data_IF_182200539662
#
_entry.id   IF_182200539662
#
_cell.length_a   1.000
_cell.length_b   1.000
_cell.length_c   1.000
_cell.angle_alpha   90.00
_cell.angle_beta   90.00
_cell.angle_gamma   90.00
#
_symmetry.space_group_name_H-M   'P 1'
#
loop_
_entity.id
_entity.type
_entity.pdbx_description
1 polymer ?
#
# COMPACT_ATOMS: atom_id res chain seq x y z
N UNK A 1 -29.81 38.06 -11.16
CA UNK A 1 -30.90 37.15 -11.34
C UNK A 1 -31.48 37.73 -12.70
N UNK A 2 -31.01 38.95 -13.03
CA UNK A 2 -30.96 39.76 -14.63
C UNK A 2 -30.91 38.66 -15.37
N UNK A 3 -29.47 38.44 -15.39
CA UNK A 3 -29.05 37.35 -16.22
C UNK A 3 -29.96 35.97 -16.38
N UNK A 4 -30.54 35.47 -15.36
CA UNK A 4 -31.35 34.12 -15.83
C UNK A 4 -32.48 34.86 -16.69
N UNK A 5 -33.20 35.95 -16.25
CA UNK A 5 -34.62 36.50 -17.12
C UNK A 5 -34.48 36.75 -18.51
N UNK A 6 -33.12 36.78 -18.83
CA UNK A 6 -32.86 37.64 -20.07
C UNK A 6 -32.66 36.41 -21.03
N UNK A 7 -31.99 35.55 -20.09
CA UNK A 7 -31.77 33.93 -21.17
C UNK A 7 -32.89 32.82 -20.91
N UNK A 8 -33.98 33.58 -20.28
CA UNK A 8 -35.28 32.64 -20.37
C UNK A 8 -35.00 31.20 -19.49
N UNK A 9 -33.53 31.13 -18.61
CA UNK A 9 -33.45 30.38 -17.63
C UNK A 9 -34.34 30.94 -16.20
N UNK A 10 -35.05 29.49 -15.46
CA UNK A 10 -35.29 29.47 -14.26
C UNK A 10 -34.96 30.40 -13.01
N UNK A 11 -35.12 31.56 -12.77
CA UNK A 11 -34.50 31.88 -11.76
C UNK A 11 -34.36 31.48 -10.42
N UNK A 12 -33.38 31.75 -9.83
CA UNK A 12 -32.95 30.86 -8.73
C UNK A 12 -33.46 31.22 -7.44
N UNK A 13 -34.95 31.58 -7.81
CA UNK A 13 -36.11 32.02 -6.44
C UNK A 13 -37.26 31.27 -6.65
N UNK A 14 -38.22 30.82 -5.82
CA UNK A 14 -39.07 29.61 -5.65
C UNK A 14 -38.84 28.60 -5.86
N UNK A 15 -40.25 28.18 -6.80
CA UNK A 15 -39.49 26.89 -7.75
C UNK A 15 -38.45 26.37 -8.37
N UNK A 16 -37.78 28.15 -8.88
CA UNK A 16 -36.69 27.80 -9.11
C UNK A 16 -35.35 27.41 -8.88
N UNK A 17 -35.55 27.99 -7.46
CA UNK A 17 -34.38 26.92 -6.24
C UNK A 17 -34.45 25.78 -6.03
N UNK A 18 -35.72 25.30 -5.91
CA UNK A 18 -36.26 24.13 -6.34
C UNK A 18 -35.44 23.21 -6.86
N UNK A 19 -36.24 23.74 -8.61
CA UNK A 19 -35.23 22.73 -9.53
C UNK A 19 -34.02 22.74 -9.21
N UNK A 20 -33.27 24.01 -8.95
CA UNK A 20 -31.75 24.23 -8.95
C UNK A 20 -31.25 22.90 -7.67
N UNK A 21 -31.67 22.89 -6.79
CA UNK A 21 -31.16 21.83 -5.81
C UNK A 21 -31.65 20.49 -6.23
N UNK A 22 -32.99 19.92 -6.57
CA UNK A 22 -33.07 18.88 -7.47
C UNK A 22 -32.00 18.48 -8.64
N UNK A 23 -31.58 19.40 -9.14
CA UNK A 23 -30.30 19.24 -10.43
C UNK A 23 -28.83 19.19 -9.31
N UNK A 24 -28.60 19.78 -9.09
CA UNK A 24 -27.42 19.40 -8.30
C UNK A 24 -27.27 17.97 -7.89
N UNK A 25 -28.17 17.82 -6.26
CA UNK A 25 -28.42 16.68 -6.13
C UNK A 25 -28.11 15.48 -7.08
N UNK A 26 -29.38 15.47 -8.00
CA UNK A 26 -29.21 14.11 -9.10
C UNK A 26 -28.17 14.37 -9.60
N UNK A 27 -27.47 15.32 -10.00
CA UNK A 27 -25.89 15.01 -10.83
C UNK A 27 -24.89 14.86 -9.67
N UNK A 28 -24.99 15.30 -8.57
CA UNK A 28 -24.01 14.42 -7.11
C UNK A 28 -24.25 13.11 -7.30
N UNK A 29 -25.28 12.69 -7.05
CA UNK A 29 -25.49 11.12 -6.93
C UNK A 29 -25.03 10.15 -7.95
N UNK A 30 -25.49 10.91 -9.16
CA UNK A 30 -24.94 10.27 -10.62
C UNK A 30 -23.33 10.35 -11.14
N UNK A 31 -22.85 11.42 -9.80
CA UNK A 31 -21.13 11.24 -10.37
C UNK A 31 -20.69 10.47 -8.98
N UNK A 32 -21.41 10.13 -7.72
CA UNK A 32 -21.32 9.23 -6.89
C UNK A 32 -21.03 7.87 -7.48
N UNK A 33 -22.22 7.69 -8.01
CA UNK A 33 -22.35 6.25 -8.53
C UNK A 33 -21.47 5.92 -9.67
N UNK A 34 -21.03 6.89 -10.30
CA UNK A 34 -19.96 6.43 -11.62
C UNK A 34 -18.35 6.41 -11.12
N UNK A 35 -18.72 7.13 -9.80
CA UNK A 35 -16.95 6.72 -9.10
C UNK A 35 -17.25 5.70 -8.71
N UNK A 36 -18.13 4.49 -7.54
CA UNK A 36 -18.45 3.46 -7.58
C UNK A 36 -17.87 2.56 -8.21
N UNK A 37 -18.95 2.65 -9.96
CA UNK A 37 -18.82 2.11 -10.81
C UNK A 37 -17.18 1.97 -11.85
N UNK A 38 -16.23 3.11 -11.54
CA UNK A 38 -14.67 3.06 -11.82
C UNK A 38 -14.09 1.91 -10.96
N UNK A 39 -14.29 2.60 -9.61
CA UNK A 39 -13.63 1.68 -8.15
C UNK A 39 -13.89 0.25 -8.47
N UNK A 40 -15.03 -0.46 -8.44
CA UNK A 40 -15.51 -1.42 -8.72
C UNK A 40 -14.42 -2.07 -9.91
N UNK A 41 -14.63 -1.44 -11.30
CA UNK A 41 -14.11 -2.25 -12.37
C UNK A 41 -12.81 -1.63 -12.28
N UNK A 42 -11.85 -1.07 -11.62
CA UNK A 42 -10.04 -1.18 -11.20
C UNK A 42 -10.18 -2.16 -10.12
N UNK A 43 -10.92 -2.38 -9.22
CA UNK A 43 -10.91 -3.54 -8.25
C UNK A 43 -10.90 -5.40 -9.09
N UNK A 44 -11.63 -5.13 -10.18
CA UNK A 44 -11.59 -6.62 -10.56
C UNK A 44 -10.75 -6.92 -11.87
N UNK A 45 -9.96 -5.59 -12.48
CA UNK A 45 -9.12 -6.05 -13.25
C UNK A 45 -7.51 -6.48 -12.59
N UNK A 46 -7.84 -5.43 -11.15
CA UNK A 46 -6.30 -5.92 -10.60
C UNK A 46 -6.42 -7.09 -9.88
N UNK A 47 -7.66 -7.81 -9.67
CA UNK A 47 -8.36 -8.89 -9.85
C UNK A 47 -7.69 -9.79 -10.33
N UNK A 48 -8.22 -9.92 -11.78
CA UNK A 48 -7.59 -10.54 -13.05
C UNK A 48 -6.26 -10.43 -12.79
N UNK A 49 -5.68 -9.41 -13.29
CA UNK A 49 -4.13 -9.12 -13.42
C UNK A 49 -3.58 -9.88 -12.46
N UNK A 50 -3.66 -10.12 -11.00
CA UNK A 50 -3.44 -11.12 -9.90
C UNK A 50 -3.57 -12.69 -9.97
N UNK A 51 -4.19 -13.02 -10.67
CA UNK A 51 -4.15 -14.10 -11.35
C UNK A 51 -3.94 -14.68 -12.23
N UNK A 52 -3.30 -13.55 -13.02
CA UNK A 52 -2.25 -13.93 -14.37
C UNK A 52 -0.60 -13.39 -13.70
N UNK A 53 -0.58 -12.99 -12.55
CA UNK A 53 1.03 -12.67 -11.89
C UNK A 53 1.18 -14.21 -11.47
N UNK A 54 -0.08 -14.78 -10.91
CA UNK A 54 0.27 -16.22 -10.48
C UNK A 54 0.69 -17.42 -10.79
N UNK A 55 -0.57 -17.09 -11.98
CA UNK A 55 -0.44 -18.53 -13.27
C UNK A 55 1.28 -18.22 -13.39
N UNK A 56 1.71 -16.92 -14.01
CA UNK A 56 2.81 -16.32 -14.03
C UNK A 56 3.91 -16.86 -13.58
N UNK A 57 3.85 -17.20 -12.21
CA UNK A 57 5.05 -17.27 -11.35
C UNK A 57 5.15 -18.66 -11.31
N UNK A 58 3.63 -19.66 -11.45
CA UNK A 58 3.81 -20.90 -10.96
C UNK A 58 4.55 -21.58 -11.98
N UNK A 59 4.83 -20.89 -13.66
CA UNK A 59 5.05 -21.28 -14.93
C UNK A 59 6.30 -21.12 -14.81
N UNK A 60 7.39 -20.34 -13.99
CA UNK A 60 8.54 -19.76 -14.37
C UNK A 60 9.40 -21.12 -13.85
N UNK A 61 8.94 -22.48 -13.17
CA UNK A 61 9.87 -23.34 -12.76
C UNK A 61 10.80 -23.20 -11.80
N UNK A 62 11.18 -24.14 -10.92
CA UNK A 62 11.85 -24.09 -9.66
C UNK A 62 13.31 -23.48 -9.81
N UNK A 63 13.58 -23.14 -10.93
CA UNK A 63 14.93 -22.28 -11.36
C UNK A 63 14.98 -20.88 -11.01
N UNK A 64 13.55 -20.51 -10.65
CA UNK A 64 13.21 -18.86 -10.53
C UNK A 64 13.65 -18.75 -9.18
N UNK A 65 13.44 -19.79 -8.29
CA UNK A 65 13.13 -19.81 -6.80
C UNK A 65 14.68 -20.14 -6.28
N UNK A 66 15.69 -20.26 -7.13
CA UNK A 66 17.07 -20.46 -6.95
C UNK A 66 18.13 -19.40 -7.68
N UNK A 67 17.20 -18.40 -7.75
CA UNK A 67 18.34 -16.91 -8.01
C UNK A 67 18.89 -16.40 -7.03
N UNK A 68 20.50 -16.91 -7.44
CA UNK A 68 21.23 -16.55 -6.36
C UNK A 68 21.21 -14.66 -5.32
N UNK A 69 20.67 -15.34 -4.50
CA UNK A 69 20.13 -14.18 -3.29
C UNK A 69 21.29 -13.95 -2.72
N UNK A 70 21.96 -12.29 -2.92
CA UNK A 70 22.82 -11.78 -2.75
C UNK A 70 23.24 -11.83 -0.70
N UNK A 71 22.05 -12.22 -0.75
CA UNK A 71 21.96 -12.08 1.13
C UNK A 71 21.94 -13.21 1.84
N UNK A 72 21.45 -14.68 1.18
CA UNK A 72 21.78 -15.61 1.29
C UNK A 72 23.26 -16.34 1.14
N UNK A 73 24.20 -15.71 0.64
CA UNK A 73 25.67 -16.14 0.95
C UNK A 73 26.38 -15.32 1.69
N UNK A 74 26.01 -14.63 2.62
CA UNK A 74 26.53 -13.58 3.65
C UNK A 74 25.92 -13.97 4.80
N UNK A 75 25.73 -16.01 4.96
CA UNK A 75 25.48 -16.58 6.36
C UNK A 75 27.06 -16.29 6.80
N UNK A 76 27.63 -16.09 7.86
CA UNK A 76 28.77 -16.16 8.37
C UNK A 76 29.04 -17.42 9.35
N UNK A 77 30.38 -18.00 8.86
CA UNK A 77 30.27 -19.39 9.82
C UNK A 77 30.78 -18.94 11.55
N UNK A 78 29.75 -18.82 12.26
CA UNK A 78 29.60 -18.65 14.03
C UNK A 78 29.97 -20.00 14.55
N UNK A 79 30.69 -19.78 15.03
CA UNK A 79 31.22 -21.36 16.08
C UNK A 79 30.82 -21.42 17.15
N UNK A 80 29.93 -20.24 17.62
CA UNK A 80 28.93 -20.47 18.93
C UNK A 80 29.96 -20.02 20.06
N UNK A 81 31.78 -19.92 19.45
CA UNK A 81 32.44 -19.48 20.88
C UNK A 81 32.25 -17.99 21.37
N UNK A 82 32.93 -17.90 22.46
CA UNK A 82 33.12 -16.60 23.16
C UNK A 82 34.11 -15.70 22.13
N UNK A 83 35.44 -16.56 21.23
CA UNK A 83 35.91 -15.65 20.65
C UNK A 83 35.08 -15.12 19.14
N UNK A 84 34.15 -15.42 18.77
CA UNK A 84 32.98 -15.08 17.56
C UNK A 84 31.76 -14.22 18.42
N UNK A 85 31.85 -13.45 19.86
CA UNK A 85 31.34 -12.49 20.24
C UNK A 85 32.16 -11.00 20.67
N UNK A 86 33.27 -10.91 19.30
CA UNK A 86 33.66 -9.60 19.56
C UNK A 86 34.11 -8.77 20.79
N UNK A 87 34.55 -7.95 20.83
CA UNK A 87 35.28 -7.25 21.50
C UNK A 87 34.37 -7.13 22.86
N UNK A 88 33.03 -6.70 22.46
CA UNK A 88 32.05 -6.35 23.75
C UNK A 88 31.72 -7.32 24.79
N UNK A 89 32.25 -8.22 24.66
CA UNK A 89 31.54 -9.90 26.03
C UNK A 89 33.24 -10.67 26.47
N UNK A 90 34.39 -10.29 25.33
CA UNK A 90 35.91 -10.45 26.44
C UNK A 90 35.91 -9.87 27.68
N UNK A 91 35.21 -8.51 27.83
CA UNK A 91 35.95 -7.41 28.76
C UNK A 91 35.52 -8.17 30.17
N UNK A 92 34.94 -9.45 30.79
CA UNK A 92 34.27 -10.06 31.76
C UNK A 92 35.28 -11.10 32.39
N UNK A 93 36.70 -10.73 31.85
CA UNK A 93 37.62 -12.34 32.23
C UNK A 93 38.90 -11.41 33.31
N UNK A 94 38.88 -9.82 33.36
CA UNK A 94 39.81 -9.38 33.88
C UNK A 94 39.72 -9.20 35.37
N UNK A 95 38.71 -9.64 36.17
CA UNK A 95 37.74 -9.04 37.19
C UNK A 95 38.42 -9.64 38.15
N UNK A 96 38.91 -11.27 38.73
CA UNK A 96 38.93 -11.67 39.51
C UNK A 96 40.24 -11.80 40.32
N UNK A 97 41.22 -11.52 40.18
CA UNK A 97 42.45 -11.22 40.99
C UNK A 97 42.98 -10.52 42.25
N UNK A 98 42.14 -10.75 43.17
CA UNK A 98 42.17 -9.81 44.35
C UNK A 98 42.24 -10.81 45.90
N UNK A 99 43.43 -11.23 45.87
CA UNK A 99 44.80 -11.20 47.26
C UNK A 99 43.80 -11.86 48.49
N UNK A 100 44.77 -13.02 48.45
CA UNK A 100 45.16 -13.96 49.72
C UNK A 100 46.11 -12.90 50.85
N UNK A 101 45.65 -11.79 51.82
CA UNK A 101 46.42 -12.29 53.02
C UNK A 101 45.54 -12.04 54.56
#
# INVERSE_FOLDING_TARGET
LKENVIVGRLIPAGTGAGMNRMRVAASSRDAALRAQYRKMQEALIAAQTAEEEHEAELQQGPEAAIGDDPIATMEGETHGTDADAGDYLQEGTEGEAGTEE
#
